data_IF_066776338354
#
_entry.id   IF_066776338354
#
_cell.length_a   1.000
_cell.length_b   1.000
_cell.length_c   1.000
_cell.angle_alpha   90.00
_cell.angle_beta   90.00
_cell.angle_gamma   90.00
#
_symmetry.space_group_name_H-M   'P 1'
#
loop_
_entity.id
_entity.type
_entity.pdbx_description
1 polymer ?
#
# COMPACT_ATOMS: atom_id res chain seq x y z
N UNK A 1 55.95 -60.48 27.94
CA UNK A 1 55.34 -60.18 26.24
C UNK A 1 54.87 -59.29 26.32
N UNK A 2 55.27 -57.91 25.25
CA UNK A 2 54.38 -56.97 25.54
C UNK A 2 53.93 -55.94 26.19
N UNK A 3 53.78 -54.58 26.33
CA UNK A 3 54.89 -53.52 26.09
C UNK A 3 54.16 -52.32 26.11
N UNK A 4 55.27 -51.60 27.53
CA UNK A 4 55.37 -49.82 27.26
C UNK A 4 55.90 -49.16 28.94
N UNK A 5 57.06 -48.49 27.95
CA UNK A 5 57.67 -47.60 29.28
C UNK A 5 57.24 -46.04 28.98
N UNK A 6 58.05 -45.95 30.73
CA UNK A 6 58.13 -44.93 31.01
C UNK A 6 57.57 -42.83 30.96
N UNK A 7 57.16 -42.63 31.89
CA UNK A 7 57.23 -41.39 32.56
C UNK A 7 58.55 -40.69 32.82
N UNK A 8 58.53 -39.63 31.77
CA UNK A 8 59.59 -38.40 32.14
C UNK A 8 58.93 -36.58 31.63
N UNK A 9 58.80 -35.65 32.64
CA UNK A 9 58.39 -34.54 32.27
C UNK A 9 59.76 -33.50 32.49
N UNK A 10 59.79 -32.83 31.84
CA UNK A 10 60.03 -31.47 31.90
C UNK A 10 59.63 -30.15 32.28
N UNK A 11 59.24 -29.68 32.80
CA UNK A 11 58.63 -28.49 33.09
C UNK A 11 58.64 -26.54 32.70
N UNK A 12 58.23 -25.52 32.88
CA UNK A 12 57.16 -25.02 31.49
C UNK A 12 57.77 -23.76 31.07
N UNK A 13 57.33 -23.79 29.67
CA UNK A 13 57.81 -22.83 28.78
C UNK A 13 56.87 -21.59 29.05
N UNK A 14 57.35 -20.50 29.20
CA UNK A 14 57.34 -18.66 29.62
C UNK A 14 56.14 -18.34 28.71
N UNK A 15 55.00 -17.74 29.84
CA UNK A 15 54.13 -16.51 29.09
C UNK A 15 54.96 -15.54 28.27
N UNK A 16 54.64 -15.56 26.84
CA UNK A 16 54.78 -14.28 26.37
C UNK A 16 53.65 -14.19 24.92
N UNK A 17 52.97 -13.39 24.57
CA UNK A 17 52.21 -12.55 23.21
C UNK A 17 50.84 -13.13 23.20
N UNK A 18 49.81 -13.14 24.61
CA UNK A 18 48.43 -13.39 24.15
C UNK A 18 48.23 -11.50 23.57
N UNK A 19 48.88 -11.17 22.35
CA UNK A 19 48.07 -10.11 21.63
C UNK A 19 46.60 -9.98 21.95
N UNK A 20 46.22 -9.08 22.99
CA UNK A 20 44.67 -8.43 23.59
C UNK A 20 44.07 -8.40 21.47
N UNK A 21 42.88 -8.86 21.15
CA UNK A 21 42.43 -8.97 20.17
C UNK A 21 41.67 -7.85 20.44
N UNK A 22 42.19 -6.80 21.17
CA UNK A 22 40.97 -5.38 21.50
C UNK A 22 40.15 -5.33 20.13
N UNK A 23 38.65 -5.21 19.75
CA UNK A 23 38.00 -4.99 18.97
C UNK A 23 38.15 -3.46 18.69
N UNK A 24 39.62 -3.12 17.26
CA UNK A 24 39.53 -1.60 16.35
C UNK A 24 38.24 -0.92 16.45
N UNK A 25 38.32 0.18 17.91
CA UNK A 25 36.85 0.99 17.36
C UNK A 25 36.89 1.59 16.35
N UNK A 26 36.50 1.12 15.56
CA UNK A 26 36.01 2.06 13.98
C UNK A 26 35.75 3.70 14.20
N UNK A 27 36.12 4.27 14.23
CA UNK A 27 35.17 5.91 14.28
C UNK A 27 34.12 5.67 13.59
N UNK A 28 32.95 6.39 13.88
CA UNK A 28 31.97 6.99 13.11
C UNK A 28 32.19 7.29 11.77
N UNK A 29 32.90 8.04 11.71
CA UNK A 29 33.48 8.64 10.44
C UNK A 29 33.51 7.59 9.67
N UNK A 30 34.68 6.57 9.87
CA UNK A 30 34.80 5.49 9.31
C UNK A 30 33.97 4.29 8.81
N UNK A 31 32.97 4.11 9.57
CA UNK A 31 31.46 3.68 9.35
C UNK A 31 30.79 4.59 7.80
N UNK A 32 30.84 5.85 8.47
CA UNK A 32 30.07 6.57 7.28
C UNK A 32 30.81 6.71 5.77
N UNK A 33 32.16 6.87 6.06
CA UNK A 33 32.34 6.60 4.77
C UNK A 33 32.55 5.40 4.03
N UNK A 34 32.96 4.08 4.39
CA UNK A 34 32.42 2.92 3.99
C UNK A 34 31.13 2.61 3.75
N UNK A 35 29.62 3.23 4.56
CA UNK A 35 28.46 3.38 3.95
C UNK A 35 28.27 3.78 2.94
N UNK A 36 28.75 5.08 2.62
CA UNK A 36 28.85 6.22 1.52
C UNK A 36 29.31 5.40 0.31
N UNK A 37 30.45 4.91 0.26
CA UNK A 37 31.01 4.24 -0.83
C UNK A 37 30.51 2.85 -0.96
N UNK A 38 30.09 2.25 -0.12
CA UNK A 38 28.52 1.41 -0.35
C UNK A 38 28.09 1.60 -1.30
N UNK A 39 26.85 2.61 -0.47
CA UNK A 39 25.63 3.32 -1.19
C UNK A 39 26.07 3.82 -2.79
N UNK A 40 27.15 4.56 -3.06
CA UNK A 40 27.58 5.12 -4.46
C UNK A 40 27.76 3.87 -5.53
N UNK A 41 28.70 2.79 -4.48
CA UNK A 41 29.15 1.57 -5.55
C UNK A 41 27.84 0.64 -6.03
N UNK A 42 26.78 0.86 -5.35
CA UNK A 42 25.54 0.02 -5.60
C UNK A 42 24.32 0.38 -6.55
N UNK A 43 23.88 1.91 -6.52
CA UNK A 43 23.70 2.57 -7.54
C UNK A 43 24.26 3.61 -8.20
N UNK A 44 25.23 2.90 -9.43
CA UNK A 44 25.68 3.49 -10.10
C UNK A 44 24.98 4.83 -11.22
N UNK A 45 23.77 3.55 -11.82
CA UNK A 45 23.05 4.79 -12.74
C UNK A 45 21.97 5.45 -12.16
N UNK A 46 21.58 5.59 -11.06
CA UNK A 46 21.07 6.48 -10.03
C UNK A 46 21.68 7.75 -9.99
N UNK A 47 23.12 7.65 -9.72
CA UNK A 47 24.14 8.52 -9.36
C UNK A 47 24.08 9.47 -11.07
N UNK A 48 24.61 8.55 -11.89
CA UNK A 48 24.82 8.82 -13.38
C UNK A 48 23.39 10.08 -14.04
N UNK A 49 22.19 9.35 -13.49
CA UNK A 49 21.09 10.08 -14.17
C UNK A 49 20.93 11.71 -13.76
N UNK A 50 20.87 11.52 -12.15
CA UNK A 50 21.10 12.43 -11.35
C UNK A 50 22.33 13.53 -11.88
N UNK A 51 23.13 12.82 -12.00
CA UNK A 51 24.18 14.00 -12.60
C UNK A 51 23.98 14.18 -13.72
N UNK A 52 23.57 13.57 -15.12
CA UNK A 52 22.96 14.15 -16.62
C UNK A 52 21.72 15.29 -16.39
N UNK A 53 20.97 14.83 -15.40
CA UNK A 53 19.87 16.02 -15.09
C UNK A 53 20.43 17.23 -14.56
N UNK A 54 21.41 17.24 -13.52
CA UNK A 54 21.78 18.53 -12.95
C UNK A 54 22.98 19.07 -13.93
N UNK A 55 23.61 18.02 -14.97
CA UNK A 55 24.74 18.90 -15.83
C UNK A 55 23.66 19.34 -17.08
N UNK A 56 22.82 18.67 -17.43
CA UNK A 56 21.91 19.31 -18.39
C UNK A 56 20.77 20.62 -18.01
N UNK A 57 21.06 20.61 -16.63
CA UNK A 57 20.50 21.77 -15.53
C UNK A 57 20.95 23.20 -15.34
N UNK A 58 22.45 22.45 -15.47
CA UNK A 58 23.91 23.82 -16.11
C UNK A 58 24.23 24.23 -16.99
N UNK A 59 23.91 23.56 -18.10
CA UNK A 59 24.31 23.89 -19.46
C UNK A 59 22.99 24.48 -19.99
N UNK A 60 21.83 24.27 -19.48
CA UNK A 60 20.32 24.99 -19.89
C UNK A 60 20.14 26.43 -19.12
N UNK A 61 21.06 26.31 -17.99
CA UNK A 61 20.87 27.54 -17.32
C UNK A 61 19.26 26.96 -16.31
N UNK A 62 18.72 25.92 -16.05
CA UNK A 62 17.38 25.78 -16.04
C UNK A 62 17.63 25.55 -14.23
N UNK A 63 18.47 25.06 -13.56
CA UNK A 63 18.45 25.25 -12.19
C UNK A 63 18.27 26.53 -11.53
N UNK A 64 18.43 27.57 -12.49
CA UNK A 64 18.12 29.05 -12.00
C UNK A 64 16.96 29.67 -12.19
N UNK A 65 16.38 29.18 -13.64
CA UNK A 65 15.40 29.93 -14.24
C UNK A 65 14.44 28.81 -14.95
N UNK A 66 13.06 29.04 -14.98
CA UNK A 66 12.35 27.83 -15.68
C UNK A 66 12.60 27.93 -17.16
N UNK A 67 12.94 26.68 -17.64
CA UNK A 67 13.09 26.48 -19.04
C UNK A 67 12.67 26.60 -20.43
N UNK A 68 11.27 27.03 -19.77
CA UNK A 68 10.16 27.11 -21.24
C UNK A 68 11.10 28.53 -21.75
N UNK A 69 11.45 29.24 -20.85
CA UNK A 69 11.81 31.07 -21.26
C UNK A 69 13.01 30.80 -22.18
N UNK A 70 13.83 29.36 -22.14
CA UNK A 70 14.91 29.26 -22.98
C UNK A 70 14.46 28.77 -24.47
N UNK A 71 15.59 29.79 -25.38
CA UNK A 71 15.13 29.35 -26.89
C UNK A 71 14.87 27.98 -27.55
N UNK A 72 16.04 27.16 -27.00
CA UNK A 72 16.02 25.47 -27.66
C UNK A 72 14.70 25.14 -26.71
N UNK A 73 13.76 25.57 -26.03
CA UNK A 73 12.80 24.28 -25.09
C UNK A 73 11.80 23.81 -26.19
N UNK A 74 11.66 24.78 -27.04
CA UNK A 74 10.68 24.24 -28.13
C UNK A 74 11.22 23.17 -29.00
N UNK A 75 12.34 22.82 -29.12
CA UNK A 75 13.45 21.49 -29.88
C UNK A 75 13.56 20.59 -29.02
N UNK A 76 13.66 21.03 -27.66
CA UNK A 76 13.91 19.67 -26.46
C UNK A 76 12.70 18.94 -26.08
N UNK A 77 11.31 19.79 -25.92
CA UNK A 77 10.18 19.25 -24.86
C UNK A 77 10.03 18.27 -25.95
N UNK A 78 9.19 17.39 -25.03
CA UNK A 78 8.16 16.52 -26.13
C UNK A 78 6.97 16.50 -25.59
N UNK A 79 6.06 15.65 -26.76
CA UNK A 79 4.83 15.82 -26.67
C UNK A 79 3.90 15.92 -27.58
N UNK A 80 2.72 15.73 -28.30
CA UNK A 80 2.20 15.18 -29.27
C UNK A 80 2.66 16.31 -30.60
N UNK A 81 2.69 18.04 -29.86
CA UNK A 81 2.85 18.72 -30.88
C UNK A 81 4.38 18.98 -31.21
N UNK A 82 5.72 18.33 -30.65
CA UNK A 82 6.98 17.82 -31.29
C UNK A 82 7.07 16.77 -31.80
N UNK A 83 5.96 15.69 -31.97
CA UNK A 83 5.64 14.25 -32.98
C UNK A 83 5.37 14.86 -34.54
N UNK A 84 4.59 16.00 -34.18
CA UNK A 84 3.59 16.56 -35.52
C UNK A 84 4.60 17.11 -36.33
N UNK A 85 5.61 17.84 -35.42
CA UNK A 85 6.76 18.59 -35.95
C UNK A 85 8.02 17.53 -36.68
N UNK A 86 7.80 16.24 -36.56
CA UNK A 86 8.81 15.22 -36.64
C UNK A 86 10.04 15.12 -35.31
N UNK A 87 9.87 15.52 -34.32
CA UNK A 87 11.29 16.01 -33.29
C UNK A 87 11.01 14.54 -32.92
N UNK A 88 10.90 13.74 -33.04
CA UNK A 88 11.18 12.18 -32.61
C UNK A 88 12.40 12.21 -31.53
N UNK A 89 12.89 12.91 -31.21
CA UNK A 89 14.27 13.10 -30.44
C UNK A 89 14.15 13.67 -28.95
N UNK A 90 13.10 14.34 -28.94
CA UNK A 90 12.63 15.04 -28.00
C UNK A 90 12.16 13.82 -26.69
N UNK A 91 11.79 12.71 -27.11
CA UNK A 91 11.86 12.03 -25.50
C UNK A 91 12.96 12.02 -24.95
N UNK A 92 14.44 11.32 -25.50
CA UNK A 92 15.53 11.61 -24.99
C UNK A 92 15.90 12.77 -24.91
N UNK A 93 15.60 13.88 -25.61
CA UNK A 93 16.42 15.75 -24.86
C UNK A 93 15.56 15.60 -24.01
N UNK A 94 13.97 15.86 -23.70
CA UNK A 94 13.51 16.78 -22.70
C UNK A 94 13.66 15.83 -21.45
N UNK A 95 13.60 14.73 -21.88
CA UNK A 95 13.73 13.23 -20.28
C UNK A 95 14.91 14.23 -19.17
N UNK A 96 16.15 14.96 -19.75
CA UNK A 96 16.89 15.34 -18.84
C UNK A 96 16.82 16.90 -18.56
N UNK A 97 15.27 17.40 -18.81
CA UNK A 97 14.96 19.14 -18.25
C UNK A 97 14.17 19.01 -17.08
N UNK A 98 14.27 19.93 -16.64
CA UNK A 98 13.08 20.52 -15.57
C UNK A 98 12.34 21.66 -16.16
N UNK A 99 10.87 21.70 -15.72
CA UNK A 99 10.53 23.01 -16.21
C UNK A 99 10.96 24.26 -15.14
N UNK A 100 11.25 24.16 -14.20
CA UNK A 100 11.37 24.76 -12.94
C UNK A 100 12.70 24.36 -11.73
N UNK A 101 12.83 25.41 -11.32
CA UNK A 101 14.36 25.03 -10.75
C UNK A 101 13.75 24.28 -9.24
N UNK A 102 12.66 24.74 -8.51
CA UNK A 102 11.94 24.03 -7.37
C UNK A 102 12.24 22.11 -7.74
N UNK A 103 11.63 22.35 -9.20
CA UNK A 103 11.46 20.28 -9.74
C UNK A 103 12.79 19.74 -9.28
N UNK A 104 13.96 20.50 -8.97
CA UNK A 104 15.25 19.92 -8.89
C UNK A 104 15.36 18.70 -7.46
N UNK A 105 14.73 19.53 -6.72
CA UNK A 105 15.18 19.24 -5.40
C UNK A 105 14.12 17.97 -5.53
N UNK A 106 13.22 18.00 -5.61
CA UNK A 106 11.84 17.43 -5.86
C UNK A 106 11.90 15.89 -6.50
N UNK A 107 12.60 15.86 -7.63
CA UNK A 107 13.12 15.05 -8.74
C UNK A 107 13.81 14.20 -8.82
N UNK A 108 14.82 15.05 -7.52
CA UNK A 108 16.17 14.46 -6.92
C UNK A 108 15.68 13.14 -5.77
N UNK A 109 14.86 13.79 -5.01
CA UNK A 109 14.28 12.71 -3.92
C UNK A 109 13.12 11.43 -4.55
N UNK A 110 12.65 11.69 -5.79
CA UNK A 110 12.10 10.90 -6.63
C UNK A 110 12.59 9.89 -6.95
N UNK A 111 14.09 9.82 -7.88
CA UNK A 111 15.19 8.98 -7.78
C UNK A 111 15.53 7.91 -6.67
N UNK A 112 14.94 7.86 -5.13
CA UNK A 112 14.70 6.88 -4.09
C UNK A 112 14.13 5.84 -4.79
N UNK A 113 13.10 5.74 -5.53
CA UNK A 113 12.56 4.42 -6.12
C UNK A 113 13.86 4.13 -7.12
N UNK A 114 14.10 4.30 -8.04
CA UNK A 114 15.03 3.98 -8.57
C UNK A 114 16.41 3.36 -8.32
N UNK A 115 16.91 4.08 -7.31
CA UNK A 115 18.22 3.69 -6.16
C UNK A 115 17.70 1.98 -5.79
N UNK A 116 16.26 2.60 -5.21
CA UNK A 116 16.27 0.80 -4.24
C UNK A 116 15.77 0.02 -5.38
N UNK A 117 15.58 0.33 -6.61
CA UNK A 117 15.53 -0.92 -7.39
C UNK A 117 16.58 -1.00 -7.61
N UNK A 118 17.37 -0.48 -8.48
CA UNK A 118 19.20 -0.76 -9.00
C UNK A 118 19.39 -1.62 -7.19
N UNK A 119 19.29 -0.97 -6.48
CA UNK A 119 20.04 -1.92 -5.47
C UNK A 119 19.58 -3.58 -5.09
N UNK A 120 18.13 -3.47 -5.48
CA UNK A 120 17.34 -4.73 -5.16
C UNK A 120 17.62 -5.81 -6.60
N UNK A 121 17.36 -5.18 -7.53
CA UNK A 121 17.42 -6.00 -8.78
C UNK A 121 18.57 -5.48 -9.95
N UNK A 122 19.63 -4.72 -9.68
CA UNK A 122 20.71 -4.72 -10.30
C UNK A 122 20.65 -3.49 -11.31
N UNK A 123 21.59 -2.71 -12.03
CA UNK A 123 21.63 -1.64 -12.54
C UNK A 123 20.29 -1.70 -14.33
N UNK A 124 21.17 -3.05 -14.95
CA UNK A 124 20.14 -3.42 -15.76
C UNK A 124 18.74 -3.25 -16.05
N UNK A 125 18.62 -3.64 -14.71
CA UNK A 125 16.67 -4.00 -14.31
C UNK A 125 16.09 -2.38 -14.18
N UNK A 126 16.90 -1.69 -13.37
CA UNK A 126 16.48 -0.23 -13.21
C UNK A 126 16.57 0.67 -13.85
N UNK A 127 17.49 0.56 -15.07
CA UNK A 127 17.77 1.36 -15.91
C UNK A 127 16.55 0.96 -17.26
N UNK A 128 16.39 -0.74 -17.41
CA UNK A 128 15.26 -0.79 -18.41
C UNK A 128 13.76 -0.37 -17.84
N UNK A 129 13.47 -0.26 -16.31
CA UNK A 129 12.29 0.54 -16.22
C UNK A 129 12.24 1.71 -16.16
N UNK A 130 13.31 2.79 -15.72
CA UNK A 130 13.40 3.88 -16.18
C UNK A 130 12.95 4.24 -17.74
N UNK A 131 13.67 3.77 -18.48
CA UNK A 131 13.53 4.12 -19.77
C UNK A 131 12.68 3.99 -20.87
N UNK A 132 12.55 2.28 -20.20
CA UNK A 132 10.94 1.79 -20.90
C UNK A 132 9.72 2.44 -20.34
N UNK A 133 9.43 2.91 -18.69
CA UNK A 133 8.63 3.43 -17.95
C UNK A 133 8.37 5.05 -18.79
N UNK A 134 9.72 5.67 -19.13
CA UNK A 134 9.86 6.96 -19.47
C UNK A 134 9.06 7.25 -21.20
N UNK A 135 9.45 6.18 -21.85
CA UNK A 135 9.17 6.50 -23.25
C UNK A 135 7.79 5.73 -23.35
N UNK A 136 7.65 5.19 -22.88
CA UNK A 136 5.85 4.56 -22.69
C UNK A 136 5.03 5.60 -22.41
N UNK A 137 5.27 6.36 -21.41
CA UNK A 137 5.03 7.37 -20.54
C UNK A 137 4.30 8.23 -21.72
N UNK A 138 5.62 8.72 -22.20
CA UNK A 138 5.48 9.83 -22.86
C UNK A 138 4.59 9.80 -24.66
N UNK A 139 5.06 8.22 -24.82
CA UNK A 139 4.13 7.96 -26.15
C UNK A 139 3.25 7.33 -26.12
N UNK A 140 2.60 6.65 -24.54
CA UNK A 140 1.03 6.45 -24.46
C UNK A 140 0.85 7.84 -24.37
N UNK A 141 1.23 8.46 -23.66
CA UNK A 141 0.49 9.95 -23.53
C UNK A 141 -0.04 10.59 -24.99
N UNK A 142 1.08 10.42 -26.19
CA UNK A 142 0.96 11.80 -27.32
C UNK A 142 0.33 10.36 -27.52
N UNK A 143 -0.46 9.21 -27.72
CA UNK A 143 -1.46 8.08 -28.43
C UNK A 143 -2.48 8.70 -27.97
N UNK A 144 -2.56 8.77 -26.80
CA UNK A 144 -3.92 8.84 -25.77
C UNK A 144 -4.49 10.14 -26.69
N UNK A 145 -3.84 11.47 -26.42
CA UNK A 145 -4.05 12.70 -26.25
C UNK A 145 -4.54 12.95 -28.24
N UNK A 146 -4.12 11.89 -28.70
CA UNK A 146 -4.02 11.70 -30.78
C UNK A 146 -5.38 11.27 -31.02
N UNK A 147 -5.50 10.25 -30.02
CA UNK A 147 -6.68 9.28 -30.21
C UNK A 147 -8.15 10.01 -29.44
N UNK A 148 -8.40 10.56 -28.52
CA UNK A 148 -8.84 11.37 -28.20
C UNK A 148 -9.68 13.17 -28.70
N UNK A 149 -8.56 13.65 -29.38
CA UNK A 149 -9.02 14.59 -30.05
C UNK A 149 -9.08 14.22 -31.34
N UNK A 150 -9.07 12.74 -31.76
CA UNK A 150 -9.43 12.24 -32.69
C UNK A 150 -10.70 11.98 -32.73
N UNK A 151 -11.22 11.07 -31.88
CA UNK A 151 -12.61 10.73 -31.36
C UNK A 151 -13.93 11.42 -31.04
N UNK A 152 -13.03 12.26 -30.30
CA UNK A 152 -14.11 13.14 -29.19
C UNK A 152 -13.15 14.55 -29.41
N UNK A 153 -13.54 14.70 -30.53
CA UNK A 153 -12.87 16.96 -31.01
C UNK A 153 -13.25 17.77 -30.14
N UNK A 154 -14.31 17.43 -29.64
CA UNK A 154 -15.38 18.70 -28.65
C UNK A 154 -14.90 18.33 -27.08
N UNK A 155 -13.80 17.48 -26.72
CA UNK A 155 -13.06 17.21 -25.41
C UNK A 155 -12.23 18.24 -25.53
N UNK A 156 -12.57 19.35 -24.38
CA UNK A 156 -11.94 20.87 -24.25
C UNK A 156 -10.81 20.25 -23.90
N UNK A 157 -10.81 19.71 -22.20
CA UNK A 157 -8.96 18.80 -21.59
C UNK A 157 -8.64 18.02 -22.54
N UNK A 158 -9.35 17.19 -23.63
CA UNK A 158 -8.13 16.42 -24.60
C UNK A 158 -7.34 17.43 -25.47
N UNK A 159 -8.22 18.81 -25.67
CA UNK A 159 -7.62 19.47 -26.50
C UNK A 159 -6.27 20.45 -26.41
N UNK A 160 -6.86 20.86 -25.37
CA UNK A 160 -5.86 21.45 -24.49
C UNK A 160 -4.17 20.96 -24.14
N UNK A 161 -4.52 19.61 -23.63
CA UNK A 161 -3.49 18.83 -23.34
C UNK A 161 -2.35 18.18 -24.88
N UNK A 162 -3.59 17.85 -25.37
CA UNK A 162 -2.72 17.82 -26.59
C UNK A 162 -1.92 18.80 -27.13
N UNK A 163 -2.13 19.93 -26.91
CA UNK A 163 -1.12 21.17 -27.66
C UNK A 163 0.03 21.67 -26.54
N UNK A 164 -0.10 20.75 -25.12
CA UNK A 164 1.05 20.88 -24.30
C UNK A 164 1.81 20.07 -24.65
N UNK A 165 3.48 20.54 -24.37
CA UNK A 165 4.70 20.01 -24.26
C UNK A 165 5.07 19.70 -22.71
N UNK A 166 6.51 18.56 -22.70
CA UNK A 166 7.02 18.75 -21.24
C UNK A 166 8.03 18.48 -21.62
N UNK A 167 8.68 18.39 -19.93
CA UNK A 167 9.94 17.69 -19.80
C UNK A 167 10.26 17.47 -18.25
N UNK A 168 10.93 16.38 -18.08
CA UNK A 168 11.48 15.70 -17.18
C UNK A 168 11.32 13.85 -16.97
N UNK A 169 12.26 13.66 -16.12
CA UNK A 169 12.24 12.11 -15.93
C UNK A 169 11.35 11.76 -15.26
N UNK A 170 9.96 12.16 -14.87
CA UNK A 170 9.23 12.09 -14.07
C UNK A 170 8.13 10.75 -14.61
N UNK A 171 8.01 10.29 -15.59
CA UNK A 171 7.93 9.02 -16.21
C UNK A 171 8.05 7.60 -16.02
N UNK A 172 9.79 7.87 -15.98
CA UNK A 172 10.35 6.88 -15.70
C UNK A 172 10.82 6.64 -14.35
N UNK A 173 10.72 7.75 -13.35
CA UNK A 173 11.04 7.94 -11.98
C UNK A 173 9.53 6.98 -11.25
N UNK A 174 8.43 7.34 -11.97
CA UNK A 174 6.90 6.79 -11.34
C UNK A 174 7.07 5.21 -11.99
N UNK A 175 7.79 5.10 -13.06
CA UNK A 175 7.98 3.32 -13.54
C UNK A 175 9.09 2.64 -12.37
N UNK A 176 10.01 3.31 -11.81
CA UNK A 176 11.03 2.97 -10.74
C UNK A 176 10.40 2.90 -9.89
N UNK A 177 9.39 3.87 -9.15
CA UNK A 177 8.89 4.01 -7.81
C UNK A 177 7.86 2.29 -7.42
N UNK A 178 7.02 2.49 -8.78
CA UNK A 178 6.04 1.38 -8.78
C UNK A 178 6.71 -0.23 -9.01
N UNK A 179 7.59 0.20 -9.83
CA UNK A 179 8.57 -1.22 -10.06
C UNK A 179 9.10 -1.38 -8.46
N UNK A 180 9.31 -1.04 -7.34
CA UNK A 180 10.31 -0.08 -6.17
C UNK A 180 9.24 -1.40 -5.46
N UNK A 181 8.04 -0.98 -5.36
CA UNK A 181 7.22 -1.38 -4.88
C UNK A 181 6.58 -2.42 -4.41
N UNK A 182 6.70 -3.11 -5.95
CA UNK A 182 6.31 -4.65 -6.02
C UNK A 182 7.94 -5.78 -5.50
N UNK A 183 8.94 -5.12 -4.86
CA UNK A 183 10.54 -5.67 -4.64
C UNK A 183 9.76 -5.39 -3.11
N UNK A 184 9.38 -4.50 -2.49
CA UNK A 184 8.64 -4.16 -0.90
C UNK A 184 8.18 -5.33 -0.31
N UNK A 185 8.47 -5.62 0.93
CA UNK A 185 7.55 -7.26 1.45
C UNK A 185 6.41 -6.59 2.06
N UNK A 186 5.70 -7.48 2.16
CA UNK A 186 4.06 -7.15 3.15
C UNK A 186 4.15 -7.05 4.65
N UNK A 187 3.98 -5.67 5.14
CA UNK A 187 2.63 -5.28 4.65
C UNK A 187 2.65 -3.85 3.57
N UNK A 188 4.15 -3.23 3.30
CA UNK A 188 4.72 -2.02 2.87
C UNK A 188 4.31 -2.00 1.16
N UNK A 189 4.45 -3.57 0.89
CA UNK A 189 3.70 -3.41 -0.84
C UNK A 189 2.66 -2.85 -1.13
N UNK A 190 1.67 -3.35 -0.04
CA UNK A 190 0.29 -2.76 -0.49
C UNK A 190 0.00 -1.29 -0.11
N UNK A 191 0.70 -0.75 0.95
CA UNK A 191 1.14 0.32 1.38
C UNK A 191 1.14 1.32 0.13
N UNK A 192 2.49 0.92 -0.65
CA UNK A 192 2.94 1.74 -1.85
C UNK A 192 2.62 1.80 -2.92
N UNK A 193 1.16 0.51 -3.05
CA UNK A 193 0.40 0.63 -3.94
C UNK A 193 -0.12 1.50 -3.60
N UNK A 194 -0.80 1.56 -3.04
CA UNK A 194 -2.40 2.65 -2.54
C UNK A 194 -1.73 4.10 -2.43
N UNK A 195 -0.71 4.13 -2.05
CA UNK A 195 -0.41 5.96 -2.12
C UNK A 195 0.21 6.05 -3.62
N UNK A 196 0.39 5.42 -3.87
CA UNK A 196 1.06 5.75 -5.71
C UNK A 196 -0.02 5.96 -6.63
N UNK A 197 -1.07 4.91 -6.02
CA UNK A 197 -2.74 4.70 -7.27
C UNK A 197 -3.20 6.14 -6.70
N UNK A 198 -3.42 5.94 -5.18
CA UNK A 198 -4.12 7.54 -4.40
C UNK A 198 -3.49 8.39 -5.63
N UNK A 199 -1.80 8.70 -5.09
CA UNK A 199 -1.69 9.84 -6.16
C UNK A 199 -1.78 10.31 -7.15
N UNK A 200 -1.80 9.20 -8.40
CA UNK A 200 -1.72 9.23 -9.82
C UNK A 200 -3.26 9.30 -10.13
N UNK A 201 -3.99 8.47 -9.41
CA UNK A 201 -5.47 9.11 -10.07
C UNK A 201 -5.98 10.38 -9.18
N UNK A 202 -5.45 10.43 -8.06
CA UNK A 202 -6.15 12.19 -7.83
C UNK A 202 -5.40 13.08 -8.59
N UNK A 203 -4.39 13.43 -8.74
CA UNK A 203 -3.86 14.18 -9.49
C UNK A 203 -4.25 14.24 -10.84
N UNK A 204 -4.26 12.87 -11.78
CA UNK A 204 -5.26 12.73 -13.27
C UNK A 204 -6.77 13.12 -13.07
N UNK A 205 -7.42 13.23 -11.47
CA UNK A 205 -9.01 13.16 -11.85
C UNK A 205 -8.92 14.96 -12.27
N UNK A 206 -8.01 15.73 -10.90
CA UNK A 206 -8.37 16.95 -10.84
C UNK A 206 -7.44 18.07 -11.25
N UNK A 207 -6.29 17.76 -11.51
CA UNK A 207 -5.64 18.53 -12.13
C UNK A 207 -4.88 18.11 -13.39
N UNK A 208 -4.91 16.62 -14.06
CA UNK A 208 -5.37 15.93 -15.27
C UNK A 208 -4.11 16.78 -16.45
N UNK A 209 -3.02 17.15 -16.29
CA UNK A 209 -2.01 17.68 -17.13
C UNK A 209 -1.17 16.40 -17.88
N UNK A 210 -0.89 16.92 -18.82
CA UNK A 210 0.04 16.30 -19.22
C UNK A 210 0.94 14.98 -18.76
N UNK A 211 1.75 15.81 -17.28
CA UNK A 211 3.11 15.22 -16.43
C UNK A 211 2.11 13.87 -15.93
N UNK A 212 0.63 14.55 -15.15
CA UNK A 212 -0.50 13.60 -14.33
C UNK A 212 -0.91 12.36 -15.27
N UNK A 213 -1.11 12.07 -16.70
CA UNK A 213 -1.32 11.43 -17.70
C UNK A 213 0.05 10.70 -17.87
N UNK A 214 1.06 11.29 -17.70
CA UNK A 214 2.34 10.45 -17.91
C UNK A 214 2.63 9.28 -16.77
N UNK A 215 2.06 9.83 -15.74
CA UNK A 215 2.95 9.14 -14.22
C UNK A 215 1.42 7.81 -14.26
N UNK A 216 0.42 8.16 -14.62
CA UNK A 216 -0.64 7.49 -14.53
C UNK A 216 -0.14 6.31 -15.48
N UNK A 217 0.04 6.54 -16.53
CA UNK A 217 0.74 5.65 -17.51
C UNK A 217 1.38 4.59 -17.34
N UNK A 218 2.53 5.65 -16.64
CA UNK A 218 4.09 4.87 -16.15
C UNK A 218 3.57 3.77 -15.15
N UNK A 219 2.78 3.97 -14.11
CA UNK A 219 2.21 2.95 -13.35
C UNK A 219 1.77 1.99 -13.25
N UNK A 220 0.92 2.15 -14.55
CA UNK A 220 -0.28 1.16 -14.99
C UNK A 220 0.45 0.13 -16.05
N UNK A 221 1.89 0.83 -16.76
CA UNK A 221 2.36 -0.37 -17.40
C UNK A 221 2.96 -1.28 -16.32
N UNK A 222 3.80 -0.42 -15.37
CA UNK A 222 4.49 -1.22 -13.72
C UNK A 222 3.43 -2.26 -13.52
N UNK A 223 2.26 -2.12 -13.53
CA UNK A 223 0.82 -2.67 -13.16
C UNK A 223 0.79 -4.15 -13.71
N UNK A 224 0.84 -4.14 -15.00
CA UNK A 224 0.68 -4.74 -16.68
C UNK A 224 1.77 -5.79 -16.45
N UNK A 225 3.18 -5.26 -16.34
CA UNK A 225 3.97 -5.95 -16.77
C UNK A 225 4.65 -7.07 -15.31
N UNK A 226 3.83 -6.50 -14.07
CA UNK A 226 4.83 -7.10 -12.95
C UNK A 226 3.31 -7.92 -12.79
N UNK A 227 2.10 -7.45 -12.90
CA UNK A 227 1.20 -8.60 -12.28
C UNK A 227 1.05 -8.34 -10.72
N UNK A 228 0.94 -6.90 -10.56
CA UNK A 228 1.10 -6.86 -9.02
C UNK A 228 0.25 -6.80 -7.91
N UNK A 229 -0.78 -6.39 -8.56
CA UNK A 229 -2.20 -6.47 -7.88
C UNK A 229 -2.73 -7.99 -7.54
N UNK A 230 -1.45 -8.80 -6.86
CA UNK A 230 -2.19 -10.23 -6.81
C UNK A 230 -2.96 -10.00 -4.89
N UNK A 231 -4.28 -10.59 -5.26
CA UNK A 231 -4.74 -10.46 -3.49
C UNK A 231 -4.20 -11.27 -2.98
N UNK A 232 -3.22 -10.59 -1.37
CA UNK A 232 -2.50 -11.12 -0.49
C UNK A 232 -3.82 -10.56 0.63
N UNK A 233 -3.49 -12.13 1.17
CA UNK A 233 -4.82 -11.58 2.48
C UNK A 233 -3.92 -10.59 3.36
N UNK A 234 -5.34 -9.26 3.41
CA UNK A 234 -4.71 -8.63 4.30
C UNK A 234 -5.07 -8.95 5.58
N UNK A 235 -4.54 -8.09 6.93
CA UNK A 235 -4.86 -8.44 7.77
C UNK A 235 -6.35 -7.74 8.31
N UNK A 236 -7.80 -7.81 8.96
CA UNK A 236 -8.74 -7.22 9.34
C UNK A 236 -8.01 -5.87 9.62
N UNK A 237 -7.36 -5.66 10.37
CA UNK A 237 -6.98 -4.37 10.95
C UNK A 237 -6.15 -3.42 9.47
N UNK A 238 -5.81 -3.94 8.90
CA UNK A 238 -5.31 -3.54 7.71
C UNK A 238 -6.01 -3.09 6.62
N UNK A 239 -7.63 -3.78 6.30
CA UNK A 239 -8.30 -3.52 5.44
C UNK A 239 -9.25 -2.70 5.89
N UNK A 240 -9.47 -2.26 7.57
CA UNK A 240 -10.21 -1.04 8.73
C UNK A 240 -8.95 -0.05 8.02
N UNK A 241 -7.90 0.03 8.36
CA UNK A 241 -6.89 1.11 8.04
C UNK A 241 -7.12 1.52 6.83
N UNK A 242 -7.42 1.37 5.67
CA UNK A 242 -7.30 1.46 4.68
C UNK A 242 -8.87 2.28 4.32
N UNK A 243 -9.83 1.50 4.58
CA UNK A 243 -10.81 2.45 4.27
C UNK A 243 -10.95 3.47 5.28
N UNK A 244 -10.34 3.23 6.47
CA UNK A 244 -10.12 4.60 7.26
C UNK A 244 -9.34 6.12 6.39
N UNK A 245 -8.24 5.53 6.19
CA UNK A 245 -7.47 6.74 5.54
C UNK A 245 -7.98 7.15 4.09
N UNK A 246 -8.34 6.13 3.36
CA UNK A 246 -9.44 6.45 1.95
C UNK A 246 -10.62 7.59 2.09
N UNK A 247 -11.49 7.31 3.45
CA UNK A 247 -12.43 8.16 3.97
C UNK A 247 -12.25 9.60 4.22
N UNK A 248 -10.84 9.66 5.00
CA UNK A 248 -10.31 11.11 5.46
C UNK A 248 -9.50 11.39 4.18
N UNK A 249 -9.16 11.10 3.26
CA UNK A 249 -8.65 11.50 1.62
C UNK A 249 -9.64 11.97 1.29
N UNK A 250 -11.04 11.14 0.89
CA UNK A 250 -12.41 12.08 0.30
C UNK A 250 -12.88 13.08 1.00
N UNK A 251 -12.17 13.35 2.64
CA UNK A 251 -12.89 14.39 3.32
C UNK A 251 -11.74 15.72 3.02
N UNK A 252 -10.63 15.40 2.87
CA UNK A 252 -9.67 16.27 2.68
C UNK A 252 -9.47 16.91 0.90
N UNK A 253 -9.82 16.18 0.02
CA UNK A 253 -10.11 16.33 -1.09
C UNK A 253 -11.52 17.44 -1.34
N UNK A 254 -12.55 17.25 -0.45
CA UNK A 254 -13.86 18.29 -0.13
C UNK A 254 -12.97 19.76 0.39
N UNK A 255 -12.32 19.67 0.97
CA UNK A 255 -11.13 20.46 1.85
C UNK A 255 -11.05 21.32 0.37
N UNK A 256 -9.46 20.89 -0.02
CA UNK A 256 -8.61 21.18 -1.37
C UNK A 256 -9.06 21.74 -2.38
N UNK A 257 -10.18 21.05 -2.85
CA UNK A 257 -11.24 21.26 -3.91
C UNK A 257 -11.79 22.92 -3.59
N UNK A 258 -11.96 23.28 -2.23
CA UNK A 258 -12.59 24.56 -2.11
C UNK A 258 -11.98 25.36 -2.54
N UNK A 259 -10.25 25.25 -1.87
CA UNK A 259 -9.27 25.95 -1.62
C UNK A 259 -8.44 27.01 -3.33
N UNK A 260 -8.33 25.63 -4.18
CA UNK A 260 -7.40 25.40 -5.23
C UNK A 260 -8.37 25.32 -6.54
N UNK A 261 -9.15 25.99 -7.34
CA UNK A 261 -9.52 25.44 -8.49
C UNK A 261 -8.51 24.81 -9.30
N UNK A 262 -9.13 23.70 -9.47
CA UNK A 262 -8.35 22.90 -10.03
C UNK A 262 -9.19 22.23 -11.75
N UNK A 263 -8.57 21.62 -12.78
CA UNK A 263 -9.12 21.50 -13.77
C UNK A 263 -8.58 19.89 -14.51
N UNK A 264 -9.56 18.87 -14.40
CA UNK A 264 -9.11 17.37 -15.10
C UNK A 264 -9.68 17.19 -16.25
N UNK A 265 -9.94 16.05 -16.37
CA UNK A 265 -10.04 15.60 -17.79
C UNK A 265 -12.15 15.99 -17.75
N UNK A 266 -12.47 16.22 -16.91
CA UNK A 266 -13.86 16.50 -16.77
C UNK A 266 -14.09 17.96 -16.49
N UNK A 267 -13.33 18.68 -17.20
CA UNK A 267 -13.37 19.93 -16.98
C UNK A 267 -12.96 20.52 -15.62
N UNK A 268 -13.32 21.66 -15.12
CA UNK A 268 -13.02 22.87 -14.45
C UNK A 268 -13.96 22.07 -13.23
N UNK A 269 -13.04 21.83 -11.85
CA UNK A 269 -13.27 21.97 -10.40
C UNK A 269 -13.55 22.52 -9.71
N UNK A 270 -14.45 23.31 -9.31
CA UNK A 270 -14.74 24.51 -8.73
C UNK A 270 -16.11 24.73 -8.08
N UNK A 271 -15.71 24.63 -6.57
CA UNK A 271 -17.05 25.22 -5.70
C UNK A 271 -16.82 26.80 -5.70
N UNK A 272 -18.42 27.02 -6.23
CA UNK A 272 -18.80 27.97 -6.29
C UNK A 272 -18.65 29.30 -4.83
N UNK A 273 -18.84 30.02 -4.75
CA UNK A 273 -18.52 31.02 -3.39
C UNK A 273 -20.00 31.41 -2.75
N UNK A 274 -21.10 30.96 -3.77
CA UNK A 274 -22.51 31.24 -2.76
C UNK A 274 -22.84 29.57 -2.10
N UNK A 275 -21.80 28.43 -2.55
CA UNK A 275 -21.91 26.78 -1.92
C UNK A 275 -21.12 27.08 -1.14
N UNK A 276 -19.93 27.48 -1.09
CA UNK A 276 -18.53 27.34 -0.03
C UNK A 276 -18.72 28.16 1.20
N UNK A 277 -19.85 27.29 1.81
CA UNK A 277 -19.89 27.76 3.28
C UNK A 277 -19.05 26.90 4.28
N UNK A 278 -17.69 27.74 5.04
CA UNK A 278 -17.05 27.14 5.92
C UNK A 278 -17.67 26.05 6.85
N UNK A 279 -18.82 26.80 7.24
CA UNK A 279 -19.89 26.14 8.55
C UNK A 279 -19.89 24.84 7.63
N UNK A 280 -20.69 24.30 6.60
CA UNK A 280 -21.27 23.41 6.02
C UNK A 280 -20.03 22.54 5.35
N UNK A 281 -18.80 23.26 5.34
CA UNK A 281 -17.56 21.78 5.25
C UNK A 281 -17.10 21.49 6.61
N UNK A 282 -17.58 22.45 7.49
CA UNK A 282 -16.86 22.31 8.71
C UNK A 282 -17.54 21.05 9.33
N UNK A 283 -19.00 20.85 9.28
CA UNK A 283 -20.00 20.07 9.25
C UNK A 283 -19.88 18.67 9.17
N UNK A 284 -19.15 18.91 7.55
CA UNK A 284 -19.45 17.91 6.47
C UNK A 284 -17.79 16.84 6.97
N UNK A 285 -16.87 17.61 7.48
CA UNK A 285 -15.55 17.12 8.63
C UNK A 285 -15.88 16.50 9.28
N UNK A 286 -16.33 17.34 10.51
CA UNK A 286 -17.08 16.39 11.63
C UNK A 286 -17.71 15.03 11.17
N UNK A 287 -18.91 15.08 10.27
CA UNK A 287 -19.68 13.77 10.11
C UNK A 287 -18.15 12.79 9.40
N UNK A 288 -17.65 13.57 8.78
CA UNK A 288 -16.80 12.21 8.14
C UNK A 288 -15.95 11.55 9.05
N UNK A 289 -15.39 12.63 9.63
CA UNK A 289 -14.03 12.10 11.00
C UNK A 289 -15.15 11.15 11.55
N UNK A 290 -16.41 11.12 12.33
CA UNK A 290 -17.67 10.30 12.56
C UNK A 290 -17.09 9.01 12.09
N UNK A 291 -17.79 9.19 10.78
CA UNK A 291 -17.56 7.61 10.03
C UNK A 291 -16.72 6.99 9.56
N UNK A 292 -15.51 7.78 9.69
CA UNK A 292 -14.07 7.27 9.45
C UNK A 292 -13.80 6.54 10.64
N UNK A 293 -14.09 6.84 12.02
CA UNK A 293 -13.36 6.78 13.62
C UNK A 293 -14.77 5.36 13.37
N UNK A 294 -15.88 5.40 13.14
CA UNK A 294 -16.73 4.43 13.02
C UNK A 294 -16.19 3.06 12.32
N UNK A 295 -15.39 3.35 11.02
CA UNK A 295 -14.61 2.41 10.16
C UNK A 295 -13.47 1.51 10.75
N UNK A 296 -12.77 2.61 11.21
CA UNK A 296 -11.52 2.28 11.90
C UNK A 296 -11.95 1.24 13.29
N UNK A 297 -13.05 1.55 13.96
CA UNK A 297 -13.32 0.85 15.22
C UNK A 297 -14.17 -0.42 14.54
N UNK A 298 -14.17 -0.82 13.19
CA UNK A 298 -15.02 -1.65 12.74
C UNK A 298 -16.39 -1.95 12.62
N UNK A 299 -17.14 -0.72 13.17
CA UNK A 299 -18.59 -1.01 13.40
C UNK A 299 -19.42 -1.20 11.74
N UNK A 300 -20.64 -1.92 11.75
CA UNK A 300 -20.80 -2.55 10.81
C UNK A 300 -21.94 -0.85 10.22
N UNK A 301 -22.69 -0.12 11.02
CA UNK A 301 -23.38 0.56 10.67
C UNK A 301 -22.45 1.61 9.81
N UNK A 302 -20.92 2.07 9.96
CA UNK A 302 -20.27 3.04 9.23
C UNK A 302 -20.30 2.37 7.98
N UNK A 303 -19.76 1.18 8.12
CA UNK A 303 -19.50 0.68 6.74
C UNK A 303 -21.09 0.56 5.79
N UNK A 304 -21.96 0.47 6.25
CA UNK A 304 -23.15 0.77 5.75
C UNK A 304 -23.49 1.89 5.18
N UNK A 305 -23.29 3.02 6.25
CA UNK A 305 -23.21 4.54 5.72
C UNK A 305 -22.74 5.09 4.67
N UNK A 306 -21.06 4.03 5.04
CA UNK A 306 -19.81 4.50 3.95
C UNK A 306 -20.45 3.87 2.18
N UNK A 307 -20.93 2.67 2.19
CA UNK A 307 -21.75 2.16 1.05
C UNK A 307 -22.61 3.08 0.84
N UNK A 308 -23.61 3.39 1.47
CA UNK A 308 -24.61 4.44 1.00
C UNK A 308 -24.26 5.77 0.45
N UNK A 309 -23.54 6.39 0.90
CA UNK A 309 -22.81 7.43 0.28
C UNK A 309 -22.30 7.37 -0.88
N UNK A 310 -21.30 6.33 -1.19
CA UNK A 310 -20.86 6.09 -2.20
C UNK A 310 -21.62 5.93 -3.55
N UNK A 311 -22.58 5.27 -3.05
CA UNK A 311 -23.76 4.59 -3.80
C UNK A 311 -24.62 5.43 -4.27
N UNK A 312 -25.04 6.45 -3.51
CA UNK A 312 -25.67 7.93 -3.79
C UNK A 312 -24.60 9.01 -5.10
N UNK A 313 -23.71 9.30 -4.24
CA UNK A 313 -23.08 9.93 -5.09
C UNK A 313 -22.50 9.41 -7.08
N UNK A 314 -22.27 8.23 -6.86
CA UNK A 314 -22.13 7.24 -8.29
C UNK A 314 -23.81 7.57 -8.87
N UNK A 315 -24.50 7.39 -8.43
CA UNK A 315 -25.99 7.49 -8.55
C UNK A 315 -26.32 8.94 -9.43
N UNK A 316 -25.77 10.00 -8.43
CA UNK A 316 -25.91 11.17 -8.99
C UNK A 316 -25.03 11.54 -10.11
N UNK A 317 -24.35 11.25 -10.55
CA UNK A 317 -23.07 11.00 -11.51
C UNK A 317 -23.58 10.19 -12.65
N UNK A 318 -24.13 9.03 -12.48
CA UNK A 318 -25.04 8.31 -13.44
C UNK A 318 -26.05 9.27 -14.27
N UNK A 319 -26.80 10.12 -13.20
CA UNK A 319 -27.78 11.11 -13.77
C UNK A 319 -27.16 11.99 -14.16
N UNK A 320 -26.30 12.59 -14.04
CA UNK A 320 -25.61 14.19 -14.15
C UNK A 320 -25.01 13.42 -15.77
N UNK A 321 -24.71 12.16 -16.26
CA UNK A 321 -24.27 11.50 -17.40
C UNK A 321 -25.51 11.61 -18.26
N UNK A 322 -26.46 10.79 -17.49
CA UNK A 322 -27.89 10.33 -18.59
C UNK A 322 -28.49 12.02 -18.86
N UNK A 323 -28.33 12.82 -17.93
CA UNK A 323 -28.80 14.66 -18.46
C UNK A 323 -28.15 14.30 -19.46
N UNK A 324 -27.02 14.95 -19.59
CA UNK A 324 -25.61 15.46 -20.68
C UNK A 324 -25.77 15.08 -21.81
N UNK A 325 -26.04 13.15 -21.42
CA UNK A 325 -26.59 12.47 -23.22
C UNK A 325 -27.80 12.85 -23.54
N UNK A 326 -29.10 13.41 -23.20
CA UNK A 326 -29.87 14.01 -23.00
C UNK A 326 -30.47 15.16 -23.72
N UNK A 327 -29.57 16.29 -23.12
CA UNK A 327 -29.75 17.54 -23.33
C UNK A 327 -28.25 18.09 -23.66
N UNK A 328 -27.45 17.22 -23.83
CA UNK A 328 -26.15 18.21 -24.46
C UNK A 328 -25.24 18.69 -22.61
N UNK A 329 -23.73 19.20 -23.18
CA UNK A 329 -22.79 19.39 -22.17
C UNK A 329 -23.41 20.37 -22.19
N UNK A 330 -23.46 21.69 -22.62
CA UNK A 330 -23.83 22.79 -22.41
C UNK A 330 -24.49 23.57 -21.57
N UNK A 331 -25.86 23.01 -22.27
CA UNK A 331 -27.19 23.23 -21.85
C UNK A 331 -26.80 22.60 -19.57
N UNK A 332 -26.39 21.29 -19.52
CA UNK A 332 -26.06 21.41 -18.33
C UNK A 332 -25.22 22.05 -17.36
N UNK A 333 -23.96 22.03 -17.89
CA UNK A 333 -23.37 22.96 -17.68
C UNK A 333 -23.87 24.24 -17.34
N UNK A 334 -24.25 25.24 -18.42
CA UNK A 334 -24.76 26.27 -17.82
C UNK A 334 -25.74 26.60 -16.50
N UNK A 335 -27.02 25.20 -16.19
CA UNK A 335 -27.83 24.85 -15.51
C UNK A 335 -27.35 24.90 -13.91
N UNK A 336 -25.99 23.84 -14.36
CA UNK A 336 -25.42 23.56 -13.00
C UNK A 336 -23.92 24.23 -12.24
N UNK A 337 -24.05 25.40 -12.99
CA UNK A 337 -22.77 25.98 -12.96
C UNK A 337 -21.27 25.26 -13.23
N UNK A 338 -20.97 25.51 -14.45
CA UNK A 338 -19.17 24.07 -14.67
C UNK A 338 -18.66 23.80 -14.15
N UNK A 339 -18.10 24.87 -12.79
CA UNK A 339 -17.41 24.30 -11.98
C UNK A 339 -17.85 22.94 -11.36
N UNK A 340 -19.38 22.56 -10.96
CA UNK A 340 -20.00 21.84 -10.34
C UNK A 340 -20.30 20.06 -10.91
N UNK A 341 -19.81 20.16 -12.01
CA UNK A 341 -20.26 18.77 -13.20
C UNK A 341 -19.13 18.57 -12.83
N UNK A 342 -18.08 18.85 -13.74
CA UNK A 342 -16.53 18.70 -13.42
C UNK A 342 -16.42 17.67 -12.27
N UNK A 343 -16.73 18.67 -11.18
CA UNK A 343 -16.28 17.74 -9.52
C UNK A 343 -16.72 16.51 -9.33
N UNK A 344 -18.65 17.19 -9.50
CA UNK A 344 -18.91 15.18 -9.61
C UNK A 344 -18.54 14.13 -10.30
N UNK A 345 -18.00 14.23 -11.64
CA UNK A 345 -17.93 13.23 -12.46
C UNK A 345 -16.32 12.79 -11.56
N UNK A 346 -15.53 14.26 -11.41
CA UNK A 346 -14.12 13.34 -11.00
C UNK A 346 -14.41 12.30 -9.82
N UNK A 347 -14.78 13.15 -8.81
CA UNK A 347 -15.37 12.57 -7.23
C UNK A 347 -16.24 11.36 -7.45
N UNK A 348 -17.17 11.16 -8.34
CA UNK A 348 -17.51 9.70 -8.89
C UNK A 348 -16.87 8.67 -8.73
N UNK A 349 -16.08 8.72 -9.75
CA UNK A 349 -14.48 8.00 -10.53
C UNK A 349 -13.65 7.29 -8.40
N UNK A 350 -13.59 8.20 -8.11
CA UNK A 350 -12.57 8.21 -6.66
C UNK A 350 -13.89 6.97 -5.84
N UNK A 351 -15.16 7.44 -5.66
CA UNK A 351 -16.47 6.70 -5.23
C UNK A 351 -16.66 5.62 -5.33
N UNK A 352 -16.22 5.04 -7.14
CA UNK A 352 -16.22 3.67 -7.94
C UNK A 352 -15.24 3.07 -7.31
N UNK A 353 -13.84 3.59 -7.22
CA UNK A 353 -13.08 2.57 -6.47
C UNK A 353 -13.05 2.35 -5.40
N UNK A 354 -13.60 3.17 -4.52
CA UNK A 354 -13.64 3.33 -3.05
C UNK A 354 -14.81 2.41 -2.74
N UNK A 355 -15.93 2.11 -3.04
CA UNK A 355 -17.09 0.98 -3.19
C UNK A 355 -16.87 0.03 -3.55
N UNK A 356 -16.12 -0.28 -4.39
CA UNK A 356 -15.57 -1.74 -4.92
C UNK A 356 -14.50 -1.81 -3.80
N UNK A 357 -13.54 -1.32 -3.36
CA UNK A 357 -12.67 -1.80 -1.88
C UNK A 357 -13.62 -1.89 -0.75
N UNK A 358 -14.54 -1.07 -0.60
CA UNK A 358 -15.64 -1.64 0.35
C UNK A 358 -16.50 -2.63 0.12
N UNK A 359 -16.50 -3.48 -0.40
CA UNK A 359 -17.17 -4.39 -1.15
C UNK A 359 -16.52 -5.52 -1.06
N UNK A 360 -15.21 -5.32 -1.96
CA UNK A 360 -14.07 -6.74 -0.86
C UNK A 360 -13.87 -6.52 0.19
N UNK A 361 -14.07 -5.61 1.17
CA UNK A 361 -13.59 -5.60 2.60
C UNK A 361 -14.76 -6.23 3.13
N UNK A 362 -15.84 -6.26 3.01
CA UNK A 362 -17.18 -6.43 3.39
C UNK A 362 -17.29 -7.57 4.37
N UNK A 363 -16.17 -8.14 4.60
CA UNK A 363 -15.74 -9.67 5.77
C UNK A 363 -15.34 -8.73 7.12
N UNK A 364 -14.35 -7.62 6.62
CA UNK A 364 -14.00 -7.20 7.40
C UNK A 364 -14.86 -6.08 8.48
N UNK A 365 -16.35 -5.89 8.68
CA UNK A 365 -17.09 -5.10 8.82
C UNK A 365 -18.69 -6.14 9.74
N UNK A 366 -18.39 -7.47 9.20
CA UNK A 366 -19.80 -8.40 9.30
C UNK A 366 -19.32 -8.82 10.94
N UNK A 367 -20.64 -7.84 11.77
CA UNK A 367 -20.27 -9.30 13.03
C UNK A 367 -19.95 -10.87 12.99
N UNK A 368 -18.62 -11.31 13.03
CA UNK A 368 -18.84 -12.39 13.34
C UNK A 368 -19.79 -12.89 13.95
N UNK A 369 -20.89 -13.82 14.34
CA UNK A 369 -20.93 -14.85 15.41
C UNK A 369 -20.60 -15.33 16.15
N UNK A 370 -20.38 -14.95 17.39
CA UNK A 370 -18.98 -15.50 18.25
C UNK A 370 -19.63 -17.19 18.27
N UNK A 371 -19.20 -17.98 17.23
CA UNK A 371 -19.33 -19.27 16.93
C UNK A 371 -18.36 -19.71 18.32
N UNK A 372 -18.74 -20.70 19.08
CA UNK A 372 -17.94 -21.55 20.22
C UNK A 372 -16.87 -22.40 19.22
N UNK A 373 -15.96 -22.88 19.84
CA UNK A 373 -15.24 -24.24 18.99
C UNK A 373 -16.47 -25.04 19.48
N UNK A 374 -16.47 -26.27 18.74
CA UNK A 374 -17.29 -27.88 18.86
C UNK A 374 -18.95 -27.47 18.57
N UNK A 375 -19.14 -26.35 17.95
CA UNK A 375 -20.64 -26.21 17.76
C UNK A 375 -21.75 -27.01 16.77
N UNK A 376 -20.31 -27.73 15.88
CA UNK A 376 -20.93 -28.93 14.54
C UNK A 376 -19.85 -29.75 14.84
N UNK A 377 -19.33 -30.97 16.16
CA UNK A 377 -18.76 -31.58 15.93
C UNK A 377 -19.69 -32.95 16.44
N UNK A 378 -19.33 -34.59 15.72
CA UNK A 378 -20.27 -35.29 16.34
C UNK A 378 -20.27 -35.66 17.45
N UNK A 379 -19.08 -35.44 18.21
CA UNK A 379 -19.14 -35.53 19.18
C UNK A 379 -20.45 -34.65 20.48
N UNK A 380 -21.61 -35.24 20.07
CA UNK A 380 -22.75 -34.29 20.97
C UNK A 380 -22.27 -33.89 22.55
N UNK A 381 -22.63 -32.41 22.68
CA UNK A 381 -22.93 -31.90 23.56
C UNK A 381 -23.11 -30.15 23.50
N UNK A 382 -24.30 -29.89 23.60
CA UNK A 382 -25.10 -28.43 23.15
C UNK A 382 -24.17 -27.30 23.71
N UNK A 383 -23.41 -27.41 25.30
CA UNK A 383 -23.13 -26.84 26.22
C UNK A 383 -21.46 -26.64 27.18
N UNK A 384 -21.44 -25.53 26.46
CA UNK A 384 -19.59 -25.44 26.69
C UNK A 384 -19.44 -26.03 28.62
N UNK A 385 -18.71 -26.83 28.97
CA UNK A 385 -18.35 -27.38 29.95
C UNK A 385 -18.37 -25.94 30.83
N UNK A 386 -18.74 -25.97 32.36
CA UNK A 386 -18.99 -25.22 33.50
C UNK A 386 -17.43 -24.75 34.13
N UNK A 387 -17.19 -23.46 34.32
CA UNK A 387 -16.03 -23.84 35.73
C UNK A 387 -15.81 -24.72 36.48
N UNK A 388 -16.77 -25.07 36.84
CA UNK A 388 -17.49 -26.02 38.24
C UNK A 388 -17.02 -27.47 37.61
N UNK A 389 -17.48 -27.55 36.22
CA UNK A 389 -17.08 -29.23 35.85
C UNK A 389 -15.69 -29.17 35.41
N UNK A 390 -14.71 -27.62 35.64
CA UNK A 390 -13.26 -28.29 35.06
C UNK A 390 -12.93 -28.18 36.03
N UNK A 391 -13.34 -27.33 37.45
CA UNK A 391 -12.43 -27.97 39.11
C UNK A 391 -12.82 -29.32 39.31
N UNK A 392 -13.86 -29.89 38.90
CA UNK A 392 -14.51 -31.09 39.80
C UNK A 392 -13.06 -31.99 38.74
N UNK A 393 -12.84 -32.08 37.43
CA UNK A 393 -12.63 -32.94 36.54
C UNK A 393 -10.46 -32.88 36.52
N UNK A 394 -10.41 -31.37 37.24
CA UNK A 394 -9.07 -31.36 38.11
C UNK A 394 -8.76 -31.65 38.93
N UNK A 395 -10.14 -32.11 39.70
CA UNK A 395 -9.73 -32.63 41.10
C UNK A 395 -9.96 -34.28 41.25
N UNK A 396 -10.84 -34.25 39.98
CA UNK A 396 -10.70 -36.63 39.97
C UNK A 396 -9.77 -36.76 39.21
N UNK A 397 -9.20 -35.71 37.83
CA UNK A 397 -8.27 -36.55 37.03
C UNK A 397 -6.82 -35.84 37.45
N UNK A 398 -6.35 -34.64 38.02
CA UNK A 398 -5.75 -34.31 37.79
C UNK A 398 -5.35 -33.23 36.52
N UNK A 399 -4.17 -32.98 36.00
CA UNK A 399 -3.69 -32.86 35.07
C UNK A 399 -2.27 -32.18 35.15
N UNK A 400 -1.69 -31.30 34.03
CA UNK A 400 -0.25 -31.05 33.80
C UNK A 400 0.17 -29.83 34.61
N UNK A 401 1.60 -29.54 34.52
CA UNK A 401 2.00 -28.46 35.80
C UNK A 401 0.91 -27.12 35.21
N UNK A 402 0.49 -27.10 34.13
CA UNK A 402 -0.18 -25.60 34.24
C UNK A 402 -1.81 -26.16 33.93
N UNK A 403 -2.35 -26.72 34.64
CA UNK A 403 -3.88 -27.07 35.09
C UNK A 403 -4.61 -26.27 35.68
N UNK A 404 -4.01 -26.07 36.61
CA UNK A 404 -4.49 -24.38 36.82
C UNK A 404 -4.97 -22.98 36.33
N UNK A 405 -4.36 -22.85 35.36
CA UNK A 405 -4.54 -21.90 34.58
C UNK A 405 -5.73 -22.27 33.48
N UNK A 406 -6.07 -23.28 33.86
CA UNK A 406 -7.62 -24.01 33.14
C UNK A 406 -8.71 -23.15 33.63
N UNK A 407 -8.73 -22.90 34.89
CA UNK A 407 -9.53 -21.82 35.94
C UNK A 407 -9.64 -20.14 35.30
N UNK A 408 -8.60 -19.74 34.91
CA UNK A 408 -8.49 -18.45 34.72
C UNK A 408 -9.97 -18.04 34.14
N UNK A 409 -10.02 -16.19 34.08
CA UNK A 409 -11.08 -15.78 33.77
C UNK A 409 -10.88 -15.12 32.44
N UNK A 410 -11.80 -15.35 31.50
CA UNK A 410 -11.71 -15.47 30.35
C UNK A 410 -11.34 -16.33 29.22
N UNK A 411 -10.94 -17.57 29.91
CA UNK A 411 -11.13 -19.21 29.08
C UNK A 411 -12.34 -19.78 28.62
N UNK A 412 -12.44 -20.29 27.58
CA UNK A 412 -13.39 -20.98 26.30
C UNK A 412 -13.18 -22.34 26.74
N UNK A 413 -13.72 -23.15 26.89
CA UNK A 413 -14.20 -24.75 26.78
C UNK A 413 -14.21 -25.33 25.76
N UNK A 414 -13.72 -25.95 25.49
CA UNK A 414 -14.00 -27.54 24.25
C UNK A 414 -13.97 -28.65 24.99
N UNK A 415 -15.39 -29.35 24.90
CA UNK A 415 -15.15 -30.57 25.47
C UNK A 415 -14.73 -31.49 24.53
N UNK A 416 -14.01 -32.22 24.30
CA UNK A 416 -13.48 -33.82 23.38
C UNK A 416 -14.15 -35.35 23.77
N UNK A 417 -13.60 -36.03 23.11
CA UNK A 417 -14.12 -37.30 23.55
C UNK A 417 -14.07 -37.71 24.68
N UNK A 418 -12.33 -37.44 25.17
CA UNK A 418 -11.81 -37.98 26.06
C UNK A 418 -11.80 -37.43 27.72
N UNK A 419 -11.96 -35.54 27.57
CA UNK A 419 -11.77 -34.99 28.17
C UNK A 419 -12.54 -33.29 27.83
N UNK A 420 -11.44 -32.12 28.22
CA UNK A 420 -11.63 -31.15 27.84
C UNK A 420 -10.45 -30.14 27.88
N UNK A 421 -10.23 -29.03 27.12
CA UNK A 421 -9.16 -28.51 26.57
C UNK A 421 -9.71 -26.83 26.77
N UNK A 422 -8.91 -26.59 27.54
CA UNK A 422 -8.81 -25.00 27.94
C UNK A 422 -8.71 -23.99 26.90
N UNK A 423 -8.86 -23.59 26.28
CA UNK A 423 -8.36 -22.21 25.42
C UNK A 423 -8.80 -20.27 25.20
N UNK A 424 -8.08 -19.96 24.75
CA UNK A 424 -8.81 -18.48 24.52
C UNK A 424 -8.36 -18.24 23.55
N UNK A 425 -9.42 -17.26 22.89
CA UNK A 425 -9.54 -16.94 21.74
C UNK A 425 -8.75 -15.27 21.38
N UNK A 426 -7.37 -15.27 20.41
CA UNK A 426 -7.29 -13.85 20.43
C UNK A 426 -7.02 -13.78 18.80
N UNK A 427 -7.91 -12.90 17.95
CA UNK A 427 -7.17 -12.66 17.10
C UNK A 427 -7.62 -13.31 15.75
N UNK A 428 -8.30 -14.55 16.05
CA UNK A 428 -8.69 -15.82 15.16
C UNK A 428 -7.50 -17.04 15.31
N UNK A 429 -6.82 -16.83 16.03
CA UNK A 429 -6.38 -17.83 16.96
C UNK A 429 -6.80 -18.61 17.90
N UNK A 430 -7.13 -19.89 18.23
CA UNK A 430 -7.47 -20.61 18.94
C UNK A 430 -5.81 -20.93 19.67
N UNK A 431 -6.09 -20.56 21.37
CA UNK A 431 -4.55 -20.75 21.89
C UNK A 431 -4.85 -21.97 22.83
N UNK A 432 -4.33 -22.98 22.83
CA UNK A 432 -4.27 -24.36 23.96
C UNK A 432 -3.77 -23.41 25.27
N UNK A 433 -3.84 -23.29 26.32
CA UNK A 433 -3.14 -22.72 27.55
C UNK A 433 -2.45 -23.60 28.44
N UNK A 434 -3.65 -24.63 28.24
CA UNK A 434 -2.55 -25.81 29.26
C UNK A 434 -3.12 -27.45 28.23
N UNK A 435 -2.64 -28.68 29.23
CA UNK A 435 -2.59 -29.99 28.65
C UNK A 435 -4.13 -29.91 28.89
N UNK A 436 -5.26 -30.71 27.99
CA UNK A 436 -6.03 -31.58 27.82
C UNK A 436 -6.25 -31.79 29.62
N UNK A 437 -7.39 -31.90 29.81
CA UNK A 437 -8.07 -32.25 31.26
C UNK A 437 -8.82 -33.77 31.53
N UNK A 438 -8.29 -34.32 31.86
CA UNK A 438 -9.04 -35.76 31.90
C UNK A 438 -7.97 -37.43 32.08
N UNK A 439 -8.82 -38.08 31.82
CA UNK A 439 -7.48 -39.31 32.44
C UNK A 439 -6.14 -39.36 31.17
N UNK A 440 -5.22 -39.34 31.59
CA UNK A 440 -3.82 -39.44 30.60
C UNK A 440 -3.66 -40.38 29.40
N UNK A 441 -4.85 -41.58 29.59
CA UNK A 441 -5.00 -41.98 28.29
C UNK A 441 -5.33 -41.70 27.46
N UNK A 442 -6.39 -40.54 27.25
CA UNK A 442 -6.86 -39.77 26.82
C UNK A 442 -6.48 -38.09 26.39
N UNK A 443 -5.93 -37.64 26.98
CA UNK A 443 -4.83 -36.55 26.41
C UNK A 443 -4.53 -36.05 25.22
N UNK A 444 -3.73 -37.20 24.59
CA UNK A 444 -3.07 -37.52 22.78
C UNK A 444 -4.37 -36.74 21.94
N UNK A 445 -6.05 -37.67 22.42
CA UNK A 445 -6.76 -37.98 21.47
C UNK A 445 -7.82 -36.44 21.85
N UNK A 446 -7.85 -35.82 23.11
CA UNK A 446 -7.77 -34.55 23.16
C UNK A 446 -7.19 -33.38 22.52
N UNK A 447 -6.06 -33.34 22.00
CA UNK A 447 -5.53 -32.26 21.66
C UNK A 447 -6.01 -32.65 19.87
N UNK A 448 -5.96 -33.75 19.11
CA UNK A 448 -6.26 -34.33 17.97
C UNK A 448 -8.10 -33.41 17.78
N UNK A 449 -8.93 -33.66 18.70
CA UNK A 449 -10.25 -32.89 18.69
C UNK A 449 -10.08 -32.02 18.41
N UNK A 450 -9.00 -31.04 19.53
CA UNK A 450 -9.13 -29.74 19.32
C UNK A 450 -8.22 -29.13 18.15
N UNK A 451 -7.61 -29.60 17.20
CA UNK A 451 -7.08 -29.31 15.94
C UNK A 451 -7.86 -29.43 15.16
N UNK A 452 -8.75 -30.36 15.29
CA UNK A 452 -9.90 -31.01 14.00
C UNK A 452 -10.82 -29.69 14.43
N UNK A 453 -11.23 -29.45 15.50
CA UNK A 453 -12.56 -28.42 15.47
C UNK A 453 -12.06 -27.00 15.61
N UNK A 454 -10.46 -26.47 15.48
CA UNK A 454 -10.12 -25.33 15.13
C UNK A 454 -9.75 -25.36 13.50
N UNK A 455 -9.70 -26.50 12.87
CA UNK A 455 -9.25 -26.66 11.69
C UNK A 455 -10.86 -26.58 10.85
N UNK A 456 -12.10 -27.32 11.28
CA UNK A 456 -13.36 -26.95 10.86
C UNK A 456 -14.02 -25.64 10.76
N UNK A 457 -13.15 -25.03 12.49
CA UNK A 457 -13.68 -23.44 12.83
C UNK A 457 -12.79 -22.11 12.08
N UNK A 458 -11.92 -23.18 10.86
CA UNK A 458 -10.97 -21.57 10.06
C UNK A 458 -10.55 -21.51 11.14
N UNK A 459 -9.88 -21.77 11.93
CA UNK A 459 -9.02 -21.09 13.12
C UNK A 459 -7.58 -21.05 12.74
N UNK A 460 -6.33 -20.45 12.96
CA UNK A 460 -5.21 -20.85 13.17
C UNK A 460 -4.99 -21.55 14.49
N UNK A 461 -4.06 -22.06 14.89
CA UNK A 461 -4.03 -23.08 16.00
C UNK A 461 -2.32 -22.78 16.89
N UNK A 462 -2.54 -22.08 18.11
CA UNK A 462 -0.84 -22.10 18.61
C UNK A 462 -1.18 -22.85 19.98
N UNK A 463 -0.21 -23.71 20.11
CA UNK A 463 -0.02 -24.62 21.50
C UNK A 463 0.86 -24.11 22.21
N UNK A 464 0.81 -23.63 23.86
CA UNK A 464 1.87 -23.22 24.65
C UNK A 464 2.48 -25.04 25.25
N UNK A 465 3.28 -25.58 25.03
CA UNK A 465 3.78 -26.71 25.48
C UNK A 465 4.83 -26.32 26.75
N UNK A 466 4.35 -26.21 27.87
CA UNK A 466 5.09 -25.80 29.22
C UNK A 466 5.37 -27.45 29.72
N UNK A 467 7.05 -27.48 29.17
CA UNK A 467 7.75 -28.52 29.24
C UNK A 467 7.74 -30.02 28.91
N UNK A 468 9.02 -30.20 28.07
CA UNK A 468 9.52 -32.09 27.88
C UNK A 468 9.69 -31.91 26.19
N UNK A 469 10.94 -32.30 25.52
CA UNK A 469 10.83 -32.75 24.33
C UNK A 469 10.53 -34.02 24.49
N UNK A 470 9.82 -34.30 23.30
CA UNK A 470 9.84 -35.20 22.28
C UNK A 470 9.67 -34.92 21.20
N UNK A 471 10.33 -35.08 20.15
CA UNK A 471 10.66 -35.39 18.98
C UNK A 471 9.66 -36.75 18.32
N UNK A 472 8.81 -36.62 17.70
CA UNK A 472 8.53 -37.72 16.78
C UNK A 472 7.99 -37.03 15.26
#
# INVERSE_FOLDING_TARGET
MTDAPSADHPAPATAASAASDAPVRTTRWARSLRFARTVLSRVPATWLLIGVLLGAGLITGGLWRPIAGHPLYVHLAYGLPSFEKGKWWTPLSGTFLLDTPIAYPIIILGFWGMAYLEWKRGTRVALAYFFGGQLFAILGAAFLLWSAVTFAPDWAWAAKEAASVDVGPSGGLFACIAAAITVMPSPWRLRGWLVVLAFVIVNMMFWGSIDDLEHLLAVLLVLVIDRSLRPQRSTVREQRLIVFIGTLMLGALTIVTQIVPTYGPFGATIVDEADASWVSTAISAVVILLVANGLRRGRHWAWVVSVVVASLNIFVALLLLLTIGLVGWEEVADTANDGSVGLVLATAVIWAIYLVYLALVRGAFRARPRHPLGSGSAAGSATQPSVDEVKALIRSSGGGTLSWMATWDGNDYLRTSTGVVPYQRHTGVAIALADPLGPASGRAQSVVDFVDAAQHAGRRIAHDHGGGHARH
#
